data_IF_030891706152
#
_entry.id   IF_030891706152
#
_cell.length_a   1.000
_cell.length_b   1.000
_cell.length_c   1.000
_cell.angle_alpha   90.00
_cell.angle_beta   90.00
_cell.angle_gamma   90.00
#
_symmetry.space_group_name_H-M   'P 1'
#
loop_
_entity.id
_entity.type
_entity.pdbx_description
1 polymer ?
#
# COMPACT_ATOMS: atom_id res chain seq x y z
N UNK A 1 20.94 -6.78 3.45
CA UNK A 1 20.61 -8.34 3.32
C UNK A 1 20.88 -9.18 2.56
N UNK A 2 21.16 -10.71 3.01
CA UNK A 2 21.73 -11.56 2.71
C UNK A 2 21.30 -11.98 1.36
N UNK A 3 19.76 -12.10 1.31
CA UNK A 3 18.96 -12.98 0.36
C UNK A 3 17.43 -11.97 0.35
N UNK A 4 17.02 -11.29 -0.89
CA UNK A 4 15.70 -10.35 -1.19
C UNK A 4 15.44 -11.65 -1.77
N UNK A 5 13.88 -12.17 -1.49
CA UNK A 5 13.00 -12.79 -2.31
C UNK A 5 11.60 -12.03 -2.49
N UNK A 6 11.36 -11.74 -3.46
CA UNK A 6 9.66 -10.82 -3.68
C UNK A 6 8.42 -11.63 -4.54
N UNK A 7 7.71 -11.93 -4.09
CA UNK A 7 6.40 -12.75 -4.52
C UNK A 7 5.03 -11.80 -5.27
N UNK A 8 5.29 -11.48 -6.45
CA UNK A 8 4.53 -10.29 -6.85
C UNK A 8 3.65 -10.95 -8.12
N UNK A 9 2.79 -10.45 -9.04
CA UNK A 9 2.08 -10.27 -10.17
C UNK A 9 2.84 -9.52 -11.20
N UNK A 10 3.70 -8.64 -10.78
CA UNK A 10 3.96 -7.46 -11.50
C UNK A 10 5.55 -7.39 -11.25
N UNK A 11 6.53 -6.89 -12.19
CA UNK A 11 7.73 -6.36 -11.62
C UNK A 11 7.55 -4.93 -11.08
N UNK A 12 8.27 -4.34 -9.84
CA UNK A 12 7.58 -3.16 -8.99
C UNK A 12 9.16 -2.61 -9.22
N UNK A 13 9.08 -1.55 -8.60
CA UNK A 13 10.34 -1.05 -7.85
C UNK A 13 10.97 -2.04 -6.59
N UNK A 14 10.20 -2.51 -6.05
CA UNK A 14 10.69 -2.88 -4.81
C UNK A 14 10.87 -4.23 -5.72
N UNK A 15 10.36 -5.12 -6.22
CA UNK A 15 10.65 -6.34 -6.84
C UNK A 15 11.87 -6.28 -7.94
N UNK A 16 11.88 -5.15 -8.20
CA UNK A 16 13.45 -5.48 -9.39
C UNK A 16 14.36 -4.84 -8.54
N UNK A 17 14.44 -5.17 -7.26
CA UNK A 17 15.71 -4.77 -6.60
C UNK A 17 15.74 -6.42 -5.84
N UNK A 18 15.26 -7.47 -6.09
CA UNK A 18 14.82 -8.59 -5.53
C UNK A 18 16.31 -9.92 -6.16
N UNK A 19 16.71 -10.20 -5.27
CA UNK A 19 17.68 -11.21 -5.81
C UNK A 19 16.64 -12.49 -6.56
N UNK A 20 15.54 -13.28 -6.28
CA UNK A 20 14.45 -13.83 -7.08
C UNK A 20 13.27 -12.84 -6.97
N UNK A 21 12.49 -13.54 -8.03
CA UNK A 21 11.23 -13.02 -8.12
C UNK A 21 10.35 -14.18 -8.46
N UNK A 22 9.72 -14.32 -7.91
CA UNK A 22 8.48 -15.37 -7.90
C UNK A 22 7.52 -14.81 -8.49
N UNK A 23 6.43 -15.40 -9.27
CA UNK A 23 5.49 -15.16 -9.77
C UNK A 23 4.26 -15.46 -8.96
N UNK A 24 3.51 -14.51 -9.12
CA UNK A 24 1.92 -14.74 -7.89
C UNK A 24 0.70 -14.83 -8.80
N UNK A 25 -0.17 -15.20 -8.53
CA UNK A 25 -1.10 -15.36 -9.12
C UNK A 25 -2.18 -13.98 -9.05
N UNK A 26 -2.91 -13.45 -10.15
CA UNK A 26 -3.94 -12.70 -9.74
C UNK A 26 -5.26 -13.23 -9.36
N UNK A 27 -5.83 -11.76 -8.37
CA UNK A 27 -7.39 -11.63 -8.19
C UNK A 27 -8.28 -12.49 -8.53
N UNK A 28 -8.28 -12.94 -9.83
CA UNK A 28 -9.68 -13.69 -10.49
C UNK A 28 -8.65 -15.14 -10.67
N UNK A 29 -7.32 -15.48 -10.30
CA UNK A 29 -6.35 -16.68 -10.51
C UNK A 29 -6.54 -17.51 -9.21
N UNK A 30 -6.59 -16.91 -8.07
CA UNK A 30 -6.35 -17.09 -6.73
C UNK A 30 -7.53 -17.50 -5.91
N UNK A 31 -7.16 -18.46 -5.34
CA UNK A 31 -8.43 -18.37 -3.73
C UNK A 31 -7.48 -17.34 -2.66
N UNK A 32 -8.69 -17.25 -1.94
CA UNK A 32 -8.43 -16.15 -1.05
C UNK A 32 -9.74 -16.09 0.01
N UNK A 33 -9.40 -15.17 0.88
CA UNK A 33 -10.31 -14.29 1.60
C UNK A 33 -10.88 -13.27 0.99
N UNK A 34 -12.30 -12.85 0.81
CA UNK A 34 -13.21 -11.61 0.86
C UNK A 34 -13.91 -10.95 1.92
N UNK A 35 -13.77 -9.83 2.40
CA UNK A 35 -13.97 -9.89 3.39
C UNK A 35 -14.32 -8.09 3.55
N UNK A 36 -15.82 -7.75 3.59
CA UNK A 36 -16.21 -5.97 4.08
C UNK A 36 -15.56 -5.54 4.33
N UNK A 37 -15.10 -4.05 4.24
CA UNK A 37 -14.32 -2.96 4.76
C UNK A 37 -14.56 -2.90 6.14
N UNK A 38 -13.51 -2.93 6.88
CA UNK A 38 -13.92 -2.59 8.12
C UNK A 38 -14.41 -1.33 8.95
N UNK A 39 -15.13 -0.44 7.48
CA UNK A 39 -16.39 0.61 8.35
C UNK A 39 -17.64 0.21 8.03
N UNK A 40 -18.17 -0.69 7.51
CA UNK A 40 -19.40 -1.77 7.66
C UNK A 40 -20.03 -2.12 8.51
N UNK A 41 -21.09 -2.28 9.47
CA UNK A 41 -21.72 -2.64 10.69
C UNK A 41 -21.52 -4.13 10.62
N UNK A 42 -21.28 -4.62 9.35
CA UNK A 42 -21.76 -6.16 9.60
C UNK A 42 -19.83 -6.66 9.01
N UNK A 43 -19.89 -7.77 9.44
CA UNK A 43 -18.46 -8.19 9.14
C UNK A 43 -18.73 -10.22 8.77
N UNK A 44 -17.97 -10.09 7.91
CA UNK A 44 -18.22 -11.71 7.04
C UNK A 44 -17.13 -12.05 7.12
N UNK A 45 -16.67 -13.48 6.46
CA UNK A 45 -15.79 -13.70 5.59
C UNK A 45 -16.02 -14.67 5.10
N UNK A 46 -15.66 -14.88 3.42
CA UNK A 46 -16.07 -15.57 2.40
C UNK A 46 -14.56 -16.41 1.90
N UNK A 47 -14.53 -17.56 1.42
CA UNK A 47 -13.26 -17.85 0.55
C UNK A 47 -14.04 -17.43 -0.90
N UNK A 48 -13.20 -16.89 -1.70
CA UNK A 48 -13.12 -16.76 -3.05
C UNK A 48 -12.12 -17.99 -3.54
N UNK A 49 -12.03 -18.68 -4.76
CA UNK A 49 -11.79 -19.30 -5.53
C UNK A 49 -11.59 -18.82 -6.94
N UNK A 50 -10.30 -19.78 -7.69
CA UNK A 50 -10.18 -19.05 -8.95
C UNK A 50 -11.05 -19.30 -10.28
N UNK A 51 -11.47 -18.50 -10.88
CA UNK A 51 -12.96 -18.21 -11.68
C UNK A 51 -12.21 -18.28 -12.88
N UNK A 52 -10.62 -17.96 -13.54
CA UNK A 52 -9.86 -18.28 -14.76
C UNK A 52 -8.71 -18.81 -14.32
N UNK A 53 -7.96 -20.01 -15.29
CA UNK A 53 -7.08 -20.41 -14.93
C UNK A 53 -5.82 -19.58 -14.69
N UNK A 54 -4.92 -19.98 -13.82
CA UNK A 54 -3.63 -18.67 -13.09
C UNK A 54 -2.65 -19.29 -14.88
N UNK A 55 -2.41 -18.35 -15.01
CA UNK A 55 -1.14 -17.56 -16.11
C UNK A 55 0.02 -18.19 -15.63
N UNK A 56 0.39 -18.50 -14.10
CA UNK A 56 1.74 -18.41 -14.03
C UNK A 56 2.29 -20.05 -14.26
N UNK A 57 3.33 -20.41 -14.20
CA UNK A 57 3.49 -21.93 -14.48
C UNK A 57 3.12 -22.36 -13.28
N UNK A 58 3.48 -23.80 -13.44
CA UNK A 58 3.21 -24.88 -12.72
C UNK A 58 4.26 -25.60 -12.18
N UNK A 59 4.15 -25.56 -11.05
CA UNK A 59 5.18 -26.31 -9.78
C UNK A 59 5.16 -28.35 -10.26
N UNK A 60 6.29 -28.72 -9.86
CA UNK A 60 6.26 -30.06 -10.20
C UNK A 60 4.98 -31.24 -9.81
N UNK A 61 4.09 -30.64 -8.63
CA UNK A 61 3.22 -31.41 -8.35
C UNK A 61 1.82 -30.84 -9.08
N UNK A 62 2.18 -29.91 -9.91
CA UNK A 62 0.91 -29.30 -11.10
C UNK A 62 0.00 -27.91 -10.20
N UNK A 63 0.76 -27.82 -9.31
CA UNK A 63 0.01 -26.44 -8.37
C UNK A 63 0.56 -25.28 -9.27
N UNK A 64 -0.67 -24.16 -9.40
CA UNK A 64 0.24 -23.14 -10.07
C UNK A 64 1.35 -22.41 -9.27
N UNK A 65 2.38 -21.55 -9.32
CA UNK A 65 3.10 -21.15 -8.69
C UNK A 65 2.37 -19.69 -8.31
N UNK A 66 2.53 -19.98 -7.12
CA UNK A 66 1.51 -18.44 -6.34
C UNK A 66 2.68 -18.41 -4.76
N UNK A 67 2.20 -17.19 -4.12
CA UNK A 67 2.58 -17.32 -3.16
C UNK A 67 2.27 -18.19 -1.65
N UNK A 68 1.66 -18.74 -1.64
CA UNK A 68 1.21 -19.94 -0.90
C UNK A 68 1.47 -21.26 -1.79
N UNK A 69 1.84 -21.88 -2.54
CA UNK A 69 2.21 -22.74 -3.20
C UNK A 69 4.14 -22.33 -3.01
N UNK A 70 4.53 -21.12 -3.04
CA UNK A 70 5.50 -20.73 -2.37
C UNK A 70 6.00 -21.12 -1.08
N UNK A 71 5.23 -20.19 -0.46
CA UNK A 71 5.07 -20.67 1.00
C UNK A 71 5.47 -22.26 1.48
N UNK A 72 4.52 -22.88 1.64
CA UNK A 72 3.80 -24.29 1.06
C UNK A 72 4.98 -25.31 1.47
N UNK A 73 5.74 -25.09 -0.08
CA UNK A 73 6.98 -25.82 -0.04
C UNK A 73 8.11 -25.49 0.85
N UNK A 74 8.32 -23.93 1.08
CA UNK A 74 9.84 -23.34 1.63
C UNK A 74 9.60 -24.19 3.13
N UNK A 75 8.38 -24.03 3.57
CA UNK A 75 7.64 -24.60 5.01
C UNK A 75 7.60 -26.09 5.35
N UNK A 76 7.40 -26.64 3.78
CA UNK A 76 7.70 -28.06 3.99
C UNK A 76 9.07 -28.50 4.35
N UNK A 77 9.75 -28.08 3.66
CA UNK A 77 11.88 -28.71 2.77
C UNK A 77 12.11 -28.02 4.66
N UNK A 78 11.75 -26.97 5.26
CA UNK A 78 12.27 -26.91 6.35
C UNK A 78 11.58 -27.60 7.25
N UNK A 79 10.97 -28.50 7.25
CA UNK A 79 9.82 -29.09 7.99
C UNK A 79 9.50 -28.76 9.31
N UNK A 80 8.82 -27.82 9.24
CA UNK A 80 7.76 -26.65 9.96
C UNK A 80 6.68 -27.57 10.07
N UNK A 81 6.21 -27.30 11.61
CA UNK A 81 5.10 -27.94 11.61
C UNK A 81 3.60 -27.01 11.36
N UNK A 82 2.94 -27.98 11.05
CA UNK A 82 1.21 -27.67 10.53
C UNK A 82 1.30 -27.04 8.85
N UNK A 83 2.33 -28.46 8.24
CA UNK A 83 2.44 -28.09 6.96
C UNK A 83 2.38 -29.59 6.64
N UNK A 84 1.61 -30.16 5.43
CA UNK A 84 2.58 -31.26 4.52
C UNK A 84 0.48 -32.18 4.93
N UNK A 85 0.78 -33.56 4.61
CA UNK A 85 -0.76 -34.68 5.59
C UNK A 85 -1.46 -34.29 6.41
N UNK A 86 -0.76 -33.91 7.49
CA UNK A 86 -1.08 -33.73 9.11
C UNK A 86 -0.87 -33.10 9.37
N UNK A 87 -1.60 -31.78 8.99
CA UNK A 87 -0.94 -30.15 9.12
C UNK A 87 -2.17 -29.45 10.26
N UNK A 88 -3.69 -29.89 9.88
CA UNK A 88 -4.49 -28.57 10.30
C UNK A 88 -5.49 -29.66 11.24
N UNK A 89 -5.89 -29.08 12.65
CA UNK A 89 -6.97 -29.94 13.26
C UNK A 89 -7.94 -30.04 12.37
N UNK A 90 -8.71 -31.20 12.48
CA UNK A 90 -10.19 -30.80 12.33
C UNK A 90 -11.62 -30.77 13.59
N UNK A 91 -11.35 -29.95 14.49
CA UNK A 91 -11.66 -30.05 15.70
C UNK A 91 -12.19 -31.02 16.46
N UNK A 92 -12.25 -32.34 15.59
CA UNK A 92 -12.28 -33.82 15.96
C UNK A 92 -11.35 -34.50 16.35
N UNK A 93 -10.49 -34.55 16.72
CA UNK A 93 -8.86 -34.89 16.85
C UNK A 93 -8.25 -35.69 15.75
N UNK A 94 -8.32 -35.34 14.86
CA UNK A 94 -8.02 -35.69 13.00
C UNK A 94 -7.32 -34.56 12.96
N UNK A 95 -6.10 -34.73 11.84
CA UNK A 95 -5.37 -33.79 11.31
C UNK A 95 -5.64 -33.96 9.75
N UNK A 96 -5.98 -32.96 9.08
CA UNK A 96 -6.09 -32.16 7.61
C UNK A 96 -4.74 -31.88 6.81
N UNK A 97 -4.97 -32.22 6.08
CA UNK A 97 -3.45 -31.43 4.81
C UNK A 97 -3.55 -30.54 4.72
N UNK A 98 -1.97 -29.80 4.89
CA UNK A 98 -1.80 -28.11 4.26
C UNK A 98 -0.72 -28.73 3.10
N UNK A 99 -1.23 -28.91 1.79
CA UNK A 99 -0.08 -29.13 0.29
C UNK A 99 -0.51 -27.85 -0.44
N UNK A 100 -1.74 -26.82 -0.55
CA UNK A 100 -2.09 -26.07 -1.22
C UNK A 100 -2.64 -24.75 -0.48
N UNK A 101 -3.02 -23.93 -1.76
CA UNK A 101 -3.94 -23.28 -1.02
C UNK A 101 -5.31 -23.10 -0.86
N UNK A 102 -5.41 -24.23 -1.67
CA UNK A 102 -7.07 -24.91 -1.69
C UNK A 102 -6.96 -25.22 -0.27
N UNK A 103 -6.38 -26.22 0.87
CA UNK A 103 -6.03 -26.31 1.51
C UNK A 103 -6.41 -25.31 2.71
N UNK A 104 -5.63 -24.26 2.64
CA UNK A 104 -5.07 -23.42 3.66
C UNK A 104 -6.91 -22.44 3.07
N UNK A 105 -7.18 -22.23 2.23
CA UNK A 105 -8.45 -21.15 2.16
C UNK A 105 -10.16 -21.68 2.83
N UNK A 106 -9.94 -23.05 2.41
CA UNK A 106 -11.18 -24.16 3.10
C UNK A 106 -10.97 -24.77 4.55
N UNK A 107 -9.83 -24.34 5.25
CA UNK A 107 -9.72 -24.93 6.33
C UNK A 107 -9.96 -23.53 7.19
N UNK A 108 -9.10 -22.56 6.81
CA UNK A 108 -9.25 -21.01 7.79
C UNK A 108 -10.51 -20.52 7.50
N UNK A 109 -11.42 -20.70 6.75
CA UNK A 109 -12.90 -20.32 6.14
C UNK A 109 -13.55 -21.19 7.40
N UNK A 110 -13.63 -22.35 7.49
CA UNK A 110 -14.36 -23.11 8.14
C UNK A 110 -14.17 -23.41 9.57
N UNK A 111 -12.71 -22.99 9.84
CA UNK A 111 -12.19 -22.79 11.48
C UNK A 111 -12.92 -21.47 11.55
N UNK A 112 -13.09 -20.38 10.94
CA UNK A 112 -13.38 -18.95 11.39
C UNK A 112 -15.40 -19.82 11.64
N UNK A 113 -15.59 -19.86 10.38
CA UNK A 113 -17.07 -20.53 10.67
C UNK A 113 -17.23 -20.79 12.08
N UNK A 114 -16.81 -22.02 12.41
CA UNK A 114 -17.11 -23.38 13.57
C UNK A 114 -16.19 -22.26 14.87
N UNK A 115 -15.48 -21.62 14.64
CA UNK A 115 -15.34 -20.52 15.85
C UNK A 115 -16.56 -19.67 16.37
N UNK A 116 -17.15 -19.28 15.23
CA UNK A 116 -18.42 -18.21 15.22
C UNK A 116 -19.64 -18.69 16.11
N UNK A 117 -19.65 -19.99 15.50
CA UNK A 117 -20.84 -20.73 16.09
C UNK A 117 -20.41 -21.37 17.74
N UNK A 118 -19.43 -21.89 18.01
CA UNK A 118 -18.78 -21.87 19.15
C UNK A 118 -18.79 -21.27 19.87
N UNK A 119 -18.33 -19.85 19.62
CA UNK A 119 -18.23 -18.86 21.14
C UNK A 119 -19.71 -17.64 20.84
N UNK A 120 -21.02 -17.82 20.38
CA UNK A 120 -21.99 -16.81 19.72
C UNK A 120 -23.03 -17.79 19.98
N UNK A 121 -23.45 -17.27 21.29
CA UNK A 121 -25.14 -18.47 21.40
C UNK A 121 -26.52 -17.44 20.72
N UNK A 122 -26.29 -16.71 19.80
CA UNK A 122 -26.88 -16.23 19.31
C UNK A 122 -27.26 -16.62 17.78
N UNK A 123 -26.38 -17.81 17.40
CA UNK A 123 -26.20 -18.07 15.79
C UNK A 123 -25.77 -17.15 15.15
N UNK A 124 -25.20 -15.95 15.20
CA UNK A 124 -25.18 -15.03 14.21
C UNK A 124 -23.15 -15.34 13.49
N UNK A 125 -23.50 -15.38 12.44
CA UNK A 125 -22.21 -15.34 11.67
C UNK A 125 -21.74 -13.91 10.93
N UNK A 126 -20.65 -13.53 11.87
CA UNK A 126 -20.04 -12.39 11.49
C UNK A 126 -19.77 -11.40 12.75
N UNK A 127 -19.28 -10.51 12.69
CA UNK A 127 -19.27 -9.27 13.95
C UNK A 127 -20.59 -8.53 13.91
N UNK A 128 -20.88 -8.45 14.74
CA UNK A 128 -22.09 -7.49 15.30
C UNK A 128 -21.28 -6.24 15.15
N UNK A 129 -21.40 -5.24 15.74
CA UNK A 129 -21.06 -4.00 16.29
C UNK A 129 -22.27 -4.28 17.24
N UNK A 130 -22.29 -4.98 18.20
CA UNK A 130 -23.03 -5.26 19.51
C UNK A 130 -22.51 -4.09 20.63
N UNK A 131 -21.28 -3.72 20.49
CA UNK A 131 -20.77 -2.60 21.25
C UNK A 131 -20.79 -1.48 20.59
N UNK A 132 -20.51 -0.22 21.53
CA UNK A 132 -20.87 1.06 21.08
C UNK A 132 -19.55 0.99 20.28
N UNK A 133 -18.87 2.03 19.68
CA UNK A 133 -17.88 2.61 18.72
C UNK A 133 -16.87 2.89 20.00
N UNK A 134 -15.63 1.96 20.39
CA UNK A 134 -14.87 2.09 21.02
C UNK A 134 -13.67 3.49 20.52
N UNK A 135 -13.79 4.34 21.03
CA UNK A 135 -12.89 5.42 20.98
C UNK A 135 -11.20 5.64 21.82
N UNK A 136 -11.64 4.53 22.74
CA UNK A 136 -10.88 4.05 23.75
C UNK A 136 -9.71 3.00 22.89
N UNK A 137 -8.56 2.88 22.55
CA UNK A 137 -7.67 1.65 22.51
C UNK A 137 -6.95 1.72 23.85
N UNK A 138 -7.15 0.41 24.65
CA UNK A 138 -6.42 0.09 25.80
C UNK A 138 -5.04 -0.16 25.54
N UNK A 139 -5.04 -1.14 24.59
CA UNK A 139 -3.58 -1.32 24.34
C UNK A 139 -2.52 -0.42 23.71
N UNK A 140 -2.94 0.43 22.76
CA UNK A 140 -1.83 1.56 22.41
C UNK A 140 -1.29 2.80 23.24
N UNK A 141 -2.82 2.50 24.76
CA UNK A 141 -2.80 3.73 25.96
C UNK A 141 -1.28 2.47 26.52
N UNK A 142 -1.59 1.52 26.54
CA UNK A 142 0.11 0.93 27.11
C UNK A 142 1.42 0.90 26.68
N UNK A 143 1.63 1.62 25.46
CA UNK A 143 2.37 1.63 24.96
C UNK A 143 2.90 3.15 25.05
N UNK A 144 4.50 3.39 24.77
CA UNK A 144 5.29 4.59 24.39
C UNK A 144 5.63 4.76 22.97
N UNK A 145 6.15 6.06 22.76
CA UNK A 145 6.88 6.32 21.24
C UNK A 145 8.25 5.55 21.74
N UNK A 146 8.89 4.78 20.83
CA UNK A 146 10.32 4.49 21.00
C UNK A 146 11.05 5.40 21.62
N UNK A 147 11.19 6.40 20.63
CA UNK A 147 12.29 7.14 20.84
C UNK A 147 12.52 8.39 21.79
N UNK A 148 10.87 9.00 22.12
CA UNK A 148 10.96 10.16 23.19
C UNK A 148 10.30 9.91 24.12
N UNK A 149 9.74 8.36 24.60
CA UNK A 149 8.94 7.81 25.54
C UNK A 149 7.46 8.21 25.80
N UNK A 150 7.19 9.87 24.97
CA UNK A 150 6.06 10.10 24.82
C UNK A 150 5.15 8.95 25.41
N UNK A 151 4.15 9.04 26.46
CA UNK A 151 2.98 7.77 26.27
C UNK A 151 1.54 7.76 25.35
N UNK A 152 1.50 7.29 24.66
CA UNK A 152 0.12 7.70 23.83
C UNK A 152 -1.39 7.57 24.46
N UNK A 153 -2.17 8.58 23.94
CA UNK A 153 -3.46 8.90 24.71
C UNK A 153 -4.09 7.48 24.39
N UNK A 154 -4.43 6.31 23.28
CA UNK A 154 -5.14 5.57 23.13
C UNK A 154 -6.39 5.90 22.44
N UNK A 155 -6.74 7.26 22.73
CA UNK A 155 -7.89 7.74 21.77
C UNK A 155 -7.43 8.77 20.70
N UNK A 156 -8.45 8.44 19.51
CA UNK A 156 -8.13 9.37 18.14
C UNK A 156 -7.69 10.78 18.79
N UNK A 157 -6.75 11.20 18.72
CA UNK A 157 -5.48 12.37 18.87
C UNK A 157 -5.34 12.90 18.03
N UNK A 158 -5.44 14.68 17.29
CA UNK A 158 -4.60 15.05 16.32
C UNK A 158 -3.14 15.80 17.33
N UNK A 159 -2.10 14.95 16.56
CA UNK A 159 -1.10 15.37 17.18
C UNK A 159 -0.35 16.23 15.85
N UNK A 160 0.37 17.71 16.44
CA UNK A 160 1.05 17.80 14.97
C UNK A 160 2.14 17.28 14.68
N UNK A 161 2.35 17.47 13.25
CA UNK A 161 3.26 16.80 12.62
C UNK A 161 4.29 16.72 13.27
N UNK A 162 5.23 15.87 13.33
CA UNK A 162 6.18 15.53 14.44
C UNK A 162 7.54 14.60 13.47
N UNK A 163 8.46 14.97 13.52
CA UNK A 163 9.64 14.13 13.42
C UNK A 163 9.98 12.94 14.50
N UNK A 164 11.05 12.08 14.22
CA UNK A 164 11.21 11.02 15.17
C UNK A 164 11.83 11.43 16.71
N UNK A 165 12.19 12.61 16.29
CA UNK A 165 12.77 13.15 17.91
C UNK A 165 12.14 13.99 18.46
N UNK A 166 10.91 13.86 17.96
CA UNK A 166 10.11 14.77 18.75
C UNK A 166 9.42 16.43 18.17
N UNK A 167 10.33 17.06 17.54
CA UNK A 167 10.35 18.18 17.15
C UNK A 167 9.46 18.50 15.92
N UNK A 168 8.76 19.32 15.74
CA UNK A 168 8.13 19.74 15.35
C UNK A 168 8.60 19.96 13.62
N UNK A 169 7.52 19.59 12.85
CA UNK A 169 8.34 19.69 11.48
C UNK A 169 8.69 21.01 10.69
N UNK A 170 7.91 21.51 11.18
CA UNK A 170 8.18 23.64 10.66
C UNK A 170 9.52 24.03 11.34
N UNK A 171 9.58 23.05 12.53
CA UNK A 171 10.99 23.84 12.71
C UNK A 171 12.02 23.81 12.26
N UNK A 172 12.67 22.48 11.11
CA UNK A 172 13.00 22.14 10.38
C UNK A 172 12.69 22.73 9.06
N UNK A 173 11.23 23.08 8.64
CA UNK A 173 10.51 23.13 7.63
C UNK A 173 9.72 24.30 7.42
N UNK A 174 10.50 25.29 7.93
CA UNK A 174 9.10 27.08 8.26
C UNK A 174 8.59 26.89 6.93
N UNK A 175 7.10 27.51 7.43
CA UNK A 175 6.16 27.65 6.36
C UNK A 175 6.97 29.09 5.23
N UNK A 176 7.48 30.19 5.70
CA UNK A 176 8.21 31.03 4.82
C UNK A 176 9.28 30.39 4.04
N UNK A 177 9.76 29.08 4.05
CA UNK A 177 10.15 28.63 2.72
C UNK A 177 9.47 27.37 1.96
N UNK A 178 8.46 26.62 2.93
CA UNK A 178 7.77 25.67 2.47
C UNK A 178 6.22 25.92 2.95
N UNK A 179 5.88 27.30 1.92
CA UNK A 179 4.22 27.50 1.81
C UNK A 179 3.10 26.69 1.97
N UNK A 180 3.46 25.54 1.53
CA UNK A 180 2.13 24.75 0.82
C UNK A 180 2.84 23.36 1.44
N UNK A 181 1.11 22.56 1.47
CA UNK A 181 1.60 21.22 1.71
C UNK A 181 1.35 19.96 0.67
N UNK A 182 1.83 19.21 0.26
CA UNK A 182 1.71 18.39 -0.53
C UNK A 182 0.67 17.26 0.29
N UNK A 183 -0.29 16.93 -0.70
CA UNK A 183 -1.27 15.87 -0.18
C UNK A 183 -1.49 15.05 -1.48
N UNK A 184 -1.81 13.33 -1.29
CA UNK A 184 -1.82 12.55 -2.08
C UNK A 184 -3.32 12.26 -2.61
N UNK A 185 -4.05 11.88 -3.58
CA UNK A 185 -5.12 11.64 -3.48
C UNK A 185 -5.45 10.39 -4.96
N UNK A 186 -6.43 9.05 -4.29
CA UNK A 186 -6.63 8.18 -5.50
C UNK A 186 -7.66 9.11 -5.96
N UNK A 187 -8.11 9.04 -7.73
CA UNK A 187 -9.09 8.96 -8.48
C UNK A 187 -9.91 7.61 -8.42
N UNK A 188 -11.08 7.57 -8.97
CA UNK A 188 -11.57 6.73 -9.71
C UNK A 188 -11.06 5.83 -10.81
N UNK A 189 -9.77 6.70 -11.56
CA UNK A 189 -9.53 5.85 -12.92
C UNK A 189 -8.04 5.27 -12.14
N UNK A 190 -7.22 5.92 -11.35
CA UNK A 190 -5.96 5.60 -11.02
C UNK A 190 -5.62 5.12 -9.59
N UNK A 191 -5.02 4.45 -9.50
CA UNK A 191 -4.56 3.80 -8.21
C UNK A 191 -3.05 3.10 -7.99
N UNK A 192 -2.86 2.44 -6.81
CA UNK A 192 -2.09 1.59 -7.24
C UNK A 192 -2.06 0.32 -7.54
N UNK A 193 -2.69 -0.15 -7.34
CA UNK A 193 -3.31 -1.46 -7.72
C UNK A 193 -3.84 -1.41 -9.28
N UNK A 194 -4.20 -0.32 -10.17
CA UNK A 194 -4.66 0.06 -11.46
C UNK A 194 -3.83 0.48 -12.52
N UNK A 195 -2.25 1.04 -11.71
CA UNK A 195 -1.58 1.35 -12.50
C UNK A 195 -0.79 0.73 -13.77
N UNK A 196 -1.15 -0.55 -13.68
CA UNK A 196 -0.26 -1.75 -14.62
C UNK A 196 -1.37 -1.95 -15.64
N UNK A 197 -3.01 -1.13 -15.44
CA UNK A 197 -3.84 -1.24 -16.43
C UNK A 197 -3.57 -0.47 -17.51
N UNK A 198 -3.12 -0.46 -18.74
CA UNK A 198 -2.97 0.11 -20.22
C UNK A 198 -3.94 0.86 -20.46
N UNK A 199 -5.16 0.70 -20.45
CA UNK A 199 -6.37 1.25 -21.28
C UNK A 199 -6.84 2.41 -19.94
N UNK A 200 -6.29 2.21 -18.81
CA UNK A 200 -6.85 3.59 -18.13
C UNK A 200 -5.62 4.52 -18.17
N UNK A 201 -4.47 4.50 -18.72
CA UNK A 201 -3.66 5.26 -19.08
C UNK A 201 -4.02 6.24 -20.34
N UNK A 202 -5.08 5.23 -21.26
CA UNK A 202 -5.43 5.80 -22.42
C UNK A 202 -6.84 6.73 -22.45
N UNK A 203 -7.49 6.50 -20.89
CA UNK A 203 -8.48 7.71 -20.25
C UNK A 203 -7.33 8.76 -19.40
N UNK A 204 -6.56 8.82 -18.78
CA UNK A 204 -5.78 9.63 -18.36
C UNK A 204 -4.52 9.41 -18.25
N UNK A 205 -3.71 9.74 -19.00
CA UNK A 205 -2.14 9.87 -19.43
C UNK A 205 -1.72 10.07 -18.51
N UNK A 206 -1.67 11.16 -17.89
CA UNK A 206 -1.10 11.94 -16.81
C UNK A 206 -1.21 11.99 -15.44
N UNK A 207 -0.89 12.65 -14.49
CA UNK A 207 -1.51 12.74 -12.93
C UNK A 207 -1.35 14.18 -12.72
N UNK A 208 -2.91 14.62 -12.95
CA UNK A 208 -3.19 16.08 -12.35
C UNK A 208 -2.11 16.55 -11.08
N UNK A 209 -1.50 17.60 -11.00
CA UNK A 209 -1.37 18.43 -9.56
C UNK A 209 -2.21 19.46 -9.83
N UNK A 210 -3.24 19.54 -8.69
CA UNK A 210 -3.92 20.06 -8.14
C UNK A 210 -3.58 21.55 -7.49
N UNK A 211 -3.99 22.31 -7.93
CA UNK A 211 -3.63 24.17 -6.89
C UNK A 211 -5.07 24.63 -6.72
N UNK A 212 -5.35 25.01 -5.72
CA UNK A 212 -6.31 26.75 -5.37
C UNK A 212 -6.16 27.40 -6.15
N UNK A 213 -6.75 28.25 -6.99
CA UNK A 213 -7.02 29.81 -7.77
C UNK A 213 -6.33 30.35 -6.78
N UNK A 214 -6.61 30.53 -5.78
CA UNK A 214 -6.21 31.72 -4.99
C UNK A 214 -4.64 31.65 -4.56
N UNK A 215 -3.61 29.96 -4.65
CA UNK A 215 -2.42 29.99 -5.01
C UNK A 215 -1.95 30.14 -5.85
N UNK A 216 -2.72 29.78 -7.07
CA UNK A 216 -2.45 30.14 -8.29
C UNK A 216 -1.97 31.51 -8.54
N UNK A 217 -3.18 32.21 -7.60
CA UNK A 217 -2.86 34.20 -8.56
C UNK A 217 -1.66 34.15 -7.20
N UNK A 218 -1.42 33.77 -5.68
CA UNK A 218 -0.42 34.19 -5.19
C UNK A 218 1.26 33.68 -6.30
N UNK A 219 1.31 32.59 -6.36
CA UNK A 219 2.39 32.27 -7.05
C UNK A 219 2.75 32.84 -8.72
N UNK A 220 1.72 33.46 -9.24
CA UNK A 220 1.72 33.51 -10.64
C UNK A 220 1.46 32.77 -11.69
N UNK A 221 0.99 31.43 -11.55
CA UNK A 221 0.37 30.60 -11.81
C UNK A 221 -1.00 30.41 -12.63
N UNK A 222 -0.57 29.79 -13.61
CA UNK A 222 -2.30 29.50 -14.54
C UNK A 222 -2.62 28.46 -14.78
N UNK A 223 -3.46 28.15 -14.70
CA UNK A 223 -4.06 26.46 -15.47
C UNK A 223 -3.20 25.95 -16.78
N UNK A 224 -2.93 24.95 -16.72
CA UNK A 224 -1.69 24.43 -17.68
C UNK A 224 -0.69 24.56 -17.35
N UNK A 225 -0.02 25.53 -16.71
CA UNK A 225 1.20 26.02 -16.55
C UNK A 225 2.12 25.08 -15.83
N UNK A 226 3.32 24.96 -16.76
CA UNK A 226 4.39 24.05 -15.48
C UNK A 226 5.40 24.70 -14.50
N UNK A 227 5.22 23.97 -13.51
CA UNK A 227 5.64 24.57 -12.69
C UNK A 227 7.09 23.29 -12.03
N UNK A 228 7.69 23.47 -11.12
CA UNK A 228 8.56 22.71 -10.20
C UNK A 228 8.28 22.80 -8.81
N UNK A 229 7.80 21.70 -8.27
CA UNK A 229 7.41 21.22 -7.22
C UNK A 229 8.44 20.86 -6.32
N UNK A 230 8.69 21.42 -5.12
CA UNK A 230 9.96 20.77 -4.40
C UNK A 230 9.13 20.66 -3.09
N UNK A 231 10.02 19.45 -2.22
CA UNK A 231 10.23 19.03 -1.20
C UNK A 231 11.35 18.62 -0.26
N UNK A 232 11.47 18.74 0.96
CA UNK A 232 12.67 18.39 1.48
C UNK A 232 13.18 17.02 0.41
N UNK A 233 12.54 16.40 0.40
CA UNK A 233 12.79 14.45 -0.25
C UNK A 233 13.34 15.36 -1.39
N UNK A 234 13.09 15.94 -2.46
CA UNK A 234 13.15 16.19 -3.71
C UNK A 234 12.32 17.20 -4.67
N UNK A 235 12.41 17.16 -6.54
CA UNK A 235 12.30 18.23 -6.99
C UNK A 235 11.65 16.99 -8.16
N UNK A 236 10.11 17.66 -8.85
CA UNK A 236 9.77 17.41 -10.28
C UNK A 236 9.17 18.21 -10.80
N UNK A 237 8.84 18.27 -11.94
CA UNK A 237 8.07 19.18 -12.69
C UNK A 237 6.82 18.05 -13.17
N UNK A 238 6.11 19.37 -13.37
CA UNK A 238 4.36 19.03 -13.57
C UNK A 238 4.09 19.83 -14.00
N UNK A 239 2.47 20.01 -14.93
CA UNK A 239 1.25 20.86 -15.57
C UNK A 239 0.77 20.93 -14.04
N UNK A 240 0.28 22.50 -14.18
CA UNK A 240 -0.61 22.61 -13.06
C UNK A 240 -2.55 22.88 -13.84
N UNK A 241 -3.22 21.87 -12.86
CA UNK A 241 -4.72 22.47 -12.87
C UNK A 241 -5.17 22.85 -11.71
N UNK A 242 -5.94 23.83 -11.69
CA UNK A 242 -6.65 24.83 -11.10
C UNK A 242 -7.90 24.53 -10.67
N UNK A 243 -8.07 24.00 -9.56
CA UNK A 243 -9.18 23.49 -8.92
C UNK A 243 -9.68 24.34 -7.62
N UNK A 244 -10.79 25.20 -7.85
CA UNK A 244 -11.57 25.48 -6.36
C UNK A 244 -11.64 24.37 -5.18
N UNK A 245 -12.20 23.62 -5.83
CA UNK A 245 -12.04 22.29 -4.65
C UNK A 245 -11.39 21.77 -3.94
N UNK A 246 -9.70 22.10 -4.33
CA UNK A 246 -8.61 22.14 -3.18
C UNK A 246 -8.12 23.02 -2.17
N UNK A 247 -7.92 22.87 -1.46
CA UNK A 247 -8.29 23.60 0.02
C UNK A 247 -6.39 24.27 -0.21
N UNK A 248 -6.73 25.82 -0.13
CA UNK A 248 -5.58 26.72 -0.15
C UNK A 248 -4.56 26.48 1.11
N UNK A 249 -3.06 26.52 0.08
CA UNK A 249 -2.23 26.10 0.94
C UNK A 249 -1.84 24.77 0.71
N UNK A 250 -2.47 23.88 -0.22
CA UNK A 250 -2.65 22.77 -0.55
C UNK A 250 -2.02 22.72 -1.94
N UNK A 251 -1.15 21.55 -2.29
CA UNK A 251 -0.76 20.76 -3.70
C UNK A 251 -1.22 19.37 -3.45
N UNK A 252 -2.47 19.48 -4.64
CA UNK A 252 -3.04 17.90 -4.66
C UNK A 252 -2.35 17.15 -5.78
N UNK A 253 -1.71 15.92 -5.32
CA UNK A 253 -1.15 15.00 -6.63
C UNK A 253 -2.04 13.71 -6.86
N UNK A 254 -2.18 13.57 -8.08
CA UNK A 254 -2.51 12.46 -8.12
C UNK A 254 -1.91 11.02 -8.21
N UNK A 255 -1.99 9.92 -7.02
CA UNK A 255 -1.54 8.69 -6.98
C UNK A 255 -1.12 7.68 -8.49
N UNK A 256 -0.40 7.27 -8.03
CA UNK A 256 -0.39 5.88 -8.99
C UNK A 256 0.45 6.32 -10.85
N UNK A 257 1.19 7.24 -11.16
CA UNK A 257 1.92 7.53 -12.33
C UNK A 257 3.66 7.50 -11.83
N UNK A 258 3.94 7.66 -12.59
CA UNK A 258 5.41 8.01 -12.97
C UNK A 258 6.30 6.80 -12.65
N UNK A 259 6.08 5.72 -12.70
CA UNK A 259 6.69 4.31 -12.22
C UNK A 259 7.78 4.31 -13.18
N UNK A 260 9.08 3.38 -12.38
CA UNK A 260 10.00 3.19 -13.20
C UNK A 260 10.20 1.66 -13.91
N UNK A 261 9.21 0.95 -13.21
CA UNK A 261 9.31 -0.56 -13.29
C UNK A 261 7.18 -0.89 -13.72
N UNK A 262 6.97 -2.09 -13.44
CA UNK A 262 5.18 -2.29 -13.78
C UNK A 262 5.39 -2.63 -15.41
N UNK A 263 6.39 -2.27 -16.21
CA UNK A 263 6.42 -2.49 -17.67
C UNK A 263 6.85 -1.41 -17.97
N UNK A 264 7.20 -0.32 -17.34
CA UNK A 264 7.64 1.23 -17.98
C UNK A 264 9.21 0.78 -18.13
N UNK A 265 9.95 -0.33 -17.52
CA UNK A 265 11.22 -0.68 -17.87
C UNK A 265 11.10 -1.75 -18.67
N UNK A 266 12.51 -2.37 -19.45
CA UNK A 266 12.51 -3.16 -20.30
C UNK A 266 12.94 -5.00 -19.36
N UNK A 267 12.43 -5.50 -19.12
CA UNK A 267 12.81 -7.06 -18.57
C UNK A 267 12.65 -8.07 -19.46
N UNK A 268 13.12 -9.34 -18.97
CA UNK A 268 13.24 -10.20 -19.85
C UNK A 268 13.17 -11.57 -18.84
N UNK A 269 12.87 -12.34 -19.39
CA UNK A 269 12.05 -13.69 -19.03
C UNK A 269 12.80 -15.05 -19.50
N UNK A 270 13.56 -15.82 -19.22
CA UNK A 270 14.20 -16.78 -20.25
C UNK A 270 15.25 -16.16 -21.84
N UNK A 271 15.81 -14.88 -21.53
CA UNK A 271 16.21 -14.41 -22.48
C UNK A 271 15.03 -13.61 -23.99
N UNK A 272 13.65 -13.40 -23.55
CA UNK A 272 12.45 -13.17 -24.48
C UNK A 272 12.33 -12.06 -23.48
N UNK A 273 12.46 -10.71 -24.50
CA UNK A 273 11.52 -9.45 -23.78
C UNK A 273 10.20 -9.46 -23.27
N UNK A 274 10.12 -9.09 -21.86
CA UNK A 274 8.39 -9.20 -21.67
C UNK A 274 7.81 -7.47 -22.27
N UNK A 275 6.66 -7.65 -22.48
CA UNK A 275 5.83 -6.63 -23.04
C UNK A 275 6.45 -5.37 -21.72
N UNK A 276 6.73 -3.76 -22.69
CA UNK A 276 6.96 -2.72 -21.93
C UNK A 276 5.76 -1.91 -22.71
N UNK A 277 5.69 -1.03 -21.74
CA UNK A 277 4.37 0.35 -22.33
C UNK A 277 5.55 1.80 -21.45
N UNK A 278 5.47 2.11 -22.07
CA UNK A 278 6.26 3.85 -22.02
C UNK A 278 5.37 4.30 -20.81
N UNK A 279 4.02 4.63 -21.29
CA UNK A 279 3.10 5.25 -20.91
C UNK A 279 2.96 5.36 -19.35
N UNK A 280 3.46 3.92 -18.84
CA UNK A 280 3.46 3.80 -17.21
C UNK A 280 4.00 4.74 -16.34
N UNK A 281 5.45 4.97 -16.93
CA UNK A 281 6.40 6.02 -16.82
C UNK A 281 5.97 7.43 -16.92
N UNK A 282 4.18 8.20 -17.32
CA UNK A 282 4.26 9.27 -17.79
C UNK A 282 3.70 9.72 -16.44
N UNK A 283 3.72 11.46 -16.21
CA UNK A 283 4.03 11.83 -14.89
C UNK A 283 4.64 11.87 -13.89
N UNK A 284 4.46 11.84 -12.86
CA UNK A 284 4.69 12.06 -11.12
C UNK A 284 4.79 11.05 -10.42
N UNK A 285 5.84 10.40 -9.54
CA UNK A 285 5.75 9.59 -8.54
C UNK A 285 5.95 10.06 -7.52
N UNK A 286 4.90 9.86 -6.87
CA UNK A 286 4.75 10.55 -5.38
C UNK A 286 5.81 10.49 -4.16
N UNK A 287 6.62 9.24 -4.70
CA UNK A 287 7.59 8.38 -3.88
C UNK A 287 8.58 9.05 -3.73
N UNK A 288 9.26 10.44 -4.92
CA UNK A 288 10.08 11.05 -5.75
C UNK A 288 10.07 12.51 -5.33
N UNK A 289 8.61 12.84 -4.53
CA UNK A 289 8.69 13.98 -3.76
C UNK A 289 8.40 13.51 -2.21
N UNK A 290 8.34 12.31 -1.57
CA UNK A 290 8.85 11.72 -0.15
C UNK A 290 10.20 12.37 0.77
N UNK A 291 10.33 12.67 1.89
CA UNK A 291 11.72 12.47 2.56
C UNK A 291 12.00 11.90 3.09
N UNK A 292 13.64 11.84 3.92
CA UNK A 292 13.65 11.23 4.70
C UNK A 292 13.77 11.92 6.18
N UNK A 293 13.51 11.58 7.28
CA UNK A 293 13.30 11.95 8.43
C UNK A 293 15.04 12.54 8.63
N UNK A 294 15.75 13.48 9.01
CA UNK A 294 16.56 13.61 9.21
C UNK A 294 17.31 13.67 10.97
N UNK A 295 16.46 13.26 11.61
CA UNK A 295 16.31 12.97 12.95
C UNK A 295 16.76 11.93 13.30
N UNK A 296 16.65 11.28 12.69
CA UNK A 296 17.20 9.63 12.30
C UNK A 296 18.58 9.35 12.12
N UNK A 297 19.24 8.48 13.07
CA UNK A 297 20.58 7.94 12.74
C UNK A 297 21.19 7.57 11.53
N UNK A 298 20.11 6.78 11.44
CA UNK A 298 19.95 5.94 9.87
C UNK A 298 18.76 6.63 8.99
N UNK A 299 18.88 6.96 7.77
CA UNK A 299 18.27 7.62 6.58
C UNK A 299 16.63 7.13 6.77
N UNK A 300 15.73 7.30 7.31
CA UNK A 300 14.55 6.45 6.95
C UNK A 300 13.70 7.28 6.41
N UNK A 301 12.29 7.24 5.53
CA UNK A 301 11.06 7.91 5.44
C UNK A 301 10.33 8.68 6.69
N UNK A 302 10.18 9.66 6.68
CA UNK A 302 9.48 10.00 7.73
C UNK A 302 8.03 9.09 7.80
N UNK A 303 8.05 8.76 9.33
CA UNK A 303 6.61 8.33 9.83
C UNK A 303 5.76 8.84 10.60
N UNK A 304 4.41 8.52 10.55
CA UNK A 304 3.50 8.82 11.06
C UNK A 304 3.95 8.15 12.89
N UNK A 305 4.06 9.08 13.50
CA UNK A 305 3.80 9.07 15.00
C UNK A 305 3.40 8.10 16.34
N UNK A 306 2.21 7.99 15.63
CA UNK A 306 0.96 6.69 16.04
C UNK A 306 1.29 5.62 15.48
N UNK A 307 1.29 5.58 14.11
CA UNK A 307 1.38 4.46 13.60
C UNK A 307 2.77 3.37 12.63
N UNK A 308 3.22 4.90 12.56
CA UNK A 308 4.74 4.56 12.16
C UNK A 308 4.53 3.94 10.60
N UNK A 309 2.98 4.61 9.78
CA UNK A 309 3.42 4.70 8.56
C UNK A 309 4.06 5.73 7.79
N UNK A 310 4.54 5.02 6.70
CA UNK A 310 5.67 6.44 5.84
C UNK A 310 4.47 7.44 5.39
N UNK A 311 4.70 8.54 5.91
CA UNK A 311 3.87 10.00 6.09
C UNK A 311 3.57 10.16 4.09
N UNK A 312 2.65 10.49 3.71
CA UNK A 312 2.27 10.62 2.07
C UNK A 312 1.63 12.03 1.92
N UNK A 313 0.92 12.99 3.42
CA UNK A 313 0.16 13.68 3.15
C UNK A 313 0.99 14.71 4.64
N UNK A 314 0.74 15.90 3.47
CA UNK A 314 1.01 17.32 4.88
C UNK A 314 2.67 17.58 4.53
N UNK A 315 2.90 17.00 3.47
CA UNK A 315 4.34 17.03 3.40
C UNK A 315 5.03 18.41 2.91
N UNK A 316 5.82 19.41 3.83
CA UNK A 316 6.39 20.63 3.34
C UNK A 316 6.79 20.51 1.97
N UNK A 317 6.10 21.93 1.26
CA UNK A 317 6.00 21.91 -0.31
C UNK A 317 6.28 23.53 -0.73
N UNK A 318 6.96 23.28 -1.71
CA UNK A 318 6.93 24.81 -2.64
C UNK A 318 6.73 24.50 -3.98
N UNK A 319 6.49 25.37 -4.57
CA UNK A 319 5.88 25.41 -6.16
C UNK A 319 6.77 26.65 -6.69
N UNK A 320 7.28 26.53 -7.78
CA UNK A 320 7.93 27.52 -8.65
C UNK A 320 7.32 27.33 -10.30
N UNK A 321 7.19 28.72 -10.84
CA UNK A 321 6.50 28.19 -12.34
C UNK A 321 7.78 28.37 -13.32
N UNK A 322 7.90 27.71 -14.17
CA UNK A 322 8.88 27.48 -15.05
C UNK A 322 8.89 28.30 -16.12
N UNK A 323 9.74 29.32 -16.56
CA UNK A 323 10.02 30.29 -17.72
C UNK A 323 9.99 29.19 -18.84
N UNK A 324 9.02 29.26 -19.76
CA UNK A 324 8.48 28.88 -21.17
C UNK A 324 9.74 28.94 -21.87
#
# INVERSE_FOLDING_TARGET
MPLFIAIDAFINETTALADYIVPDTHNFESWGFSAPWGGVASKATTARWPIVTPATAKTAQGQPISMEAFCIAVAKRLALPGFGDRAIGDGRGGLLPLNCAEDYYLRAAANVAAGHDSGRRDGSVGNRWEKPLQIWNAEVAKHRHAITGERFSGCPTCYPARLSDGRAVEELYPERQWPLRLMSFKSNVMSSSTAVIRRLHDVKPVNLVALNPADGARFGIQHGDWVSISTPGGSREAQISLLAGVMPGVIAVEHGYGHREMGASQHYLDGEPLAMDKRIAAGINLNDLGFADPTREVPNTWLDWVTGAAVRQGIPATIVKLSA
#
